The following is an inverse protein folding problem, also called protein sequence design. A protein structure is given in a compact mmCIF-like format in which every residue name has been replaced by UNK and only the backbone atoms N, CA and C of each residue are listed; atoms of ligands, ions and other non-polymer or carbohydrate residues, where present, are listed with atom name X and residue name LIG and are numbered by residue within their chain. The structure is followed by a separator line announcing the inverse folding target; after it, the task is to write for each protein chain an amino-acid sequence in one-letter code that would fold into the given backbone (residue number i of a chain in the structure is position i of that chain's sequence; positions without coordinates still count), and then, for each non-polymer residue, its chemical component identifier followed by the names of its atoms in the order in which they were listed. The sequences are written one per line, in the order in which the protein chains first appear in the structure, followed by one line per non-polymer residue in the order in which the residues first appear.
data_IF_617993352347
#
_entry.id   IF_617993352347
#
_cell.length_a   1.000
_cell.length_b   1.000
_cell.length_c   1.000
_cell.angle_alpha   90.00
_cell.angle_beta   90.00
_cell.angle_gamma   90.00
#
_symmetry.space_group_name_H-M   'P 1'
#
loop_
_entity.id
_entity.type
_entity.pdbx_description
1 polymer ?
#
# COMPACT_ATOMS: atom_id res chain seq x y z
N UNK A 1 -8.63 -12.56 38.83
CA UNK A 1 -7.54 -13.19 37.89
C UNK A 1 -8.69 -12.91 36.57
N UNK A 2 -8.15 -11.69 36.14
CA UNK A 2 -8.91 -11.21 34.51
C UNK A 2 -8.53 -12.32 33.59
N UNK A 3 -9.60 -13.13 33.03
CA UNK A 3 -9.40 -13.81 32.12
C UNK A 3 -8.99 -13.16 30.81
N UNK A 4 -7.94 -13.74 29.90
CA UNK A 4 -7.45 -13.00 28.47
C UNK A 4 -8.64 -13.10 27.68
N UNK A 5 -9.47 -12.08 27.23
CA UNK A 5 -10.13 -11.99 26.42
C UNK A 5 -9.82 -12.75 24.99
N UNK A 6 -10.91 -13.77 24.51
CA UNK A 6 -10.53 -14.70 23.18
C UNK A 6 -10.21 -13.38 22.45
N UNK A 7 -8.66 -14.11 22.06
CA UNK A 7 -8.16 -13.09 20.44
C UNK A 7 -9.15 -13.91 18.90
N UNK A 8 -9.46 -13.09 18.20
CA UNK A 8 -10.31 -13.47 17.12
C UNK A 8 -9.22 -14.00 16.41
N UNK A 9 -8.19 -13.57 16.43
CA UNK A 9 -7.16 -14.03 15.81
C UNK A 9 -6.49 -15.12 15.95
N UNK A 10 -5.60 -16.45 15.76
CA UNK A 10 -4.37 -17.40 15.79
C UNK A 10 -3.18 -16.33 15.85
N UNK A 11 -1.87 -16.60 16.80
CA UNK A 11 -1.08 -16.01 16.63
C UNK A 11 0.11 -16.18 15.03
N UNK A 12 0.10 -14.60 15.04
CA UNK A 12 1.07 -15.09 13.65
C UNK A 12 2.07 -15.52 13.82
N UNK A 13 2.46 -16.70 13.15
CA UNK A 13 4.03 -17.10 13.18
C UNK A 13 5.07 -16.78 11.46
N UNK A 14 6.20 -15.98 11.71
CA UNK A 14 6.26 -16.38 10.60
C UNK A 14 7.86 -16.64 10.86
N UNK A 15 8.82 -16.98 10.05
CA UNK A 15 9.99 -17.39 9.74
C UNK A 15 11.20 -16.30 9.27
N UNK A 16 12.14 -16.54 9.87
CA UNK A 16 13.06 -14.77 9.68
C UNK A 16 13.04 -14.65 8.12
N UNK A 17 13.10 -15.71 7.21
CA UNK A 17 13.28 -15.18 5.56
C UNK A 17 12.02 -14.52 5.35
N UNK A 18 10.77 -15.00 5.70
CA UNK A 18 9.15 -14.30 5.43
C UNK A 18 9.50 -12.97 6.36
N UNK A 19 9.69 -12.52 7.02
CA UNK A 19 10.10 -11.21 7.59
C UNK A 19 10.88 -10.56 7.02
N UNK A 20 12.42 -11.41 6.19
CA UNK A 20 13.43 -10.61 5.68
C UNK A 20 12.77 -9.70 4.27
N UNK A 21 11.82 -10.68 4.19
CA UNK A 21 11.47 -10.14 2.54
C UNK A 21 9.80 -9.25 2.41
N UNK A 22 9.41 -9.38 4.17
CA UNK A 22 8.41 -8.46 4.12
C UNK A 22 8.98 -7.09 4.43
N UNK A 23 9.95 -7.06 4.77
CA UNK A 23 10.85 -5.29 5.38
C UNK A 23 11.46 -5.30 4.34
N UNK A 24 12.48 -6.04 2.98
CA UNK A 24 12.52 -5.65 1.78
C UNK A 24 11.57 -5.02 0.79
N UNK A 25 10.43 -5.62 0.71
CA UNK A 25 9.17 -5.24 0.13
C UNK A 25 8.83 -4.18 0.65
N UNK A 26 8.61 -3.73 1.90
CA UNK A 26 8.12 -2.18 2.42
C UNK A 26 9.61 -1.09 2.45
N UNK A 27 10.75 -1.62 2.47
CA UNK A 27 11.78 -0.41 2.36
C UNK A 27 11.78 -0.18 0.54
N UNK A 28 11.30 -0.96 -0.29
CA UNK A 28 11.20 -0.83 -1.98
C UNK A 28 9.96 0.01 -1.99
N UNK A 29 8.67 -0.21 -1.54
CA UNK A 29 7.60 0.33 -1.37
C UNK A 29 7.94 2.12 -1.06
N UNK A 30 8.64 2.30 0.01
CA UNK A 30 8.90 3.72 0.56
C UNK A 30 10.14 4.27 -0.47
N UNK A 31 11.29 3.67 -1.17
CA UNK A 31 12.37 4.63 -1.92
C UNK A 31 11.35 4.53 -3.11
N UNK A 32 10.06 4.11 -3.53
CA UNK A 32 10.01 4.00 -4.87
C UNK A 32 8.39 5.37 -4.57
N UNK A 33 8.08 5.62 -3.81
CA UNK A 33 7.28 6.85 -3.15
C UNK A 33 8.18 8.29 -2.90
N UNK A 34 9.29 7.93 -2.26
CA UNK A 34 10.59 9.13 -2.75
C UNK A 34 10.93 9.38 -4.16
N UNK A 35 11.07 8.16 -5.09
CA UNK A 35 11.53 8.08 -6.08
C UNK A 35 10.34 9.15 -6.75
N UNK A 36 9.05 9.03 -6.54
CA UNK A 36 7.82 9.16 -7.20
C UNK A 36 7.96 11.16 -6.65
N UNK A 37 8.02 11.25 -5.42
CA UNK A 37 7.71 12.24 -4.77
C UNK A 37 8.83 14.05 -5.57
N UNK A 38 10.54 12.77 -5.83
CA UNK A 38 11.23 13.59 -6.33
C UNK A 38 10.87 13.77 -7.74
N UNK A 39 10.19 13.42 -8.71
CA UNK A 39 9.75 13.33 -10.25
C UNK A 39 8.63 14.44 -10.14
N UNK A 40 8.01 14.54 -8.93
CA UNK A 40 6.71 15.29 -8.63
C UNK A 40 7.09 16.72 -8.75
N UNK A 41 8.17 17.18 -7.75
CA UNK A 41 8.97 17.81 -6.90
C UNK A 41 9.49 18.78 -8.48
N UNK A 42 10.41 18.16 -9.26
CA UNK A 42 10.75 18.60 -10.43
C UNK A 42 10.07 19.40 -11.52
N UNK A 43 8.68 18.46 -11.85
CA UNK A 43 7.40 19.56 -12.47
C UNK A 43 6.98 20.64 -11.78
N UNK A 44 6.98 21.09 -10.23
CA UNK A 44 6.62 22.38 -10.05
C UNK A 44 5.36 21.65 -9.14
N UNK A 45 4.84 19.88 -8.78
CA UNK A 45 3.91 19.77 -8.36
C UNK A 45 3.08 19.52 -9.83
N UNK A 46 3.17 19.59 -10.89
CA UNK A 46 2.80 19.22 -11.87
C UNK A 46 2.68 17.70 -11.75
N UNK A 47 1.43 17.41 -12.07
CA UNK A 47 1.11 15.63 -12.54
C UNK A 47 1.27 15.50 -13.64
N UNK A 48 1.23 14.32 -14.50
CA UNK A 48 1.22 14.15 -15.98
C UNK A 48 -0.46 14.31 -16.53
N UNK A 49 -0.55 14.00 -17.46
CA UNK A 49 -1.90 14.26 -18.33
C UNK A 49 -2.91 13.25 -17.76
N UNK A 50 -2.29 11.97 -17.36
CA UNK A 50 -2.82 10.43 -16.90
C UNK A 50 -3.26 11.05 -15.82
N UNK A 51 -2.73 11.84 -14.48
CA UNK A 51 -3.42 12.04 -13.70
C UNK A 51 -4.89 12.89 -13.31
N UNK A 52 -6.08 12.72 -13.23
CA UNK A 52 -6.88 13.55 -12.91
C UNK A 52 -7.18 14.48 -11.46
N UNK A 53 -7.62 15.26 -11.23
CA UNK A 53 -8.18 16.38 -10.48
C UNK A 53 -8.89 15.11 -9.56
N UNK A 54 -8.67 14.87 -8.09
CA UNK A 54 -10.31 14.30 -7.81
C UNK A 54 -10.87 15.78 -6.43
N UNK A 55 -10.11 16.08 -5.62
CA UNK A 55 -10.63 17.25 -4.60
C UNK A 55 -9.36 17.68 -4.07
N UNK A 56 -9.47 19.30 -3.50
CA UNK A 56 -8.67 19.92 -2.63
C UNK A 56 -9.45 20.06 -0.93
N UNK A 57 -8.70 19.97 0.10
CA UNK A 57 -9.22 20.55 1.68
C UNK A 57 -7.86 20.96 1.96
N UNK A 58 -7.90 22.34 2.74
CA UNK A 58 -7.23 23.01 3.30
C UNK A 58 -6.13 23.37 1.87
N UNK A 59 -4.77 22.92 2.18
CA UNK A 59 -3.19 22.65 1.71
C UNK A 59 -3.53 21.45 0.95
N UNK A 60 -3.98 20.73 1.29
CA UNK A 60 -3.91 18.85 0.50
C UNK A 60 -5.10 18.86 -0.79
N UNK A 61 -3.78 18.06 -1.53
CA UNK A 61 -4.96 18.26 -3.22
C UNK A 61 -4.60 16.46 -3.45
N UNK A 62 -5.97 15.71 -3.84
CA UNK A 62 -5.37 14.79 -4.79
C UNK A 62 -6.37 14.33 -5.58
N UNK A 63 -5.25 13.49 -6.41
CA UNK A 63 -4.78 13.17 -8.01
C UNK A 63 -5.20 11.35 -7.62
N UNK A 64 -6.22 11.00 -8.48
CA UNK A 64 -5.81 9.79 -9.60
C UNK A 64 -5.52 9.38 -10.83
N UNK A 65 -4.79 8.06 -10.71
CA UNK A 65 -4.57 7.72 -12.20
C UNK A 65 -5.96 7.44 -13.21
N UNK A 66 -5.57 7.82 -14.47
CA UNK A 66 -6.98 7.42 -15.56
C UNK A 66 -6.63 6.51 -15.61
N UNK A 67 -7.68 5.22 -15.70
CA UNK A 67 -7.74 3.84 -15.94
C UNK A 67 -8.00 3.38 -14.58
N UNK A 68 -7.15 1.98 -14.83
CA UNK A 68 -7.45 1.37 -13.66
C UNK A 68 -5.79 0.76 -14.15
N UNK A 69 -5.29 0.17 -12.98
CA UNK A 69 -3.98 -0.23 -13.17
C UNK A 69 -4.36 -2.22 -13.66
N UNK A 70 -4.04 -2.30 -14.29
CA UNK A 70 -3.45 -3.60 -14.60
C UNK A 70 -3.00 -4.02 -13.82
N UNK A 71 -2.95 -5.40 -13.18
CA UNK A 71 -2.25 -5.95 -12.05
C UNK A 71 -1.40 -6.52 -13.44
N UNK A 72 -0.07 -5.73 -13.74
CA UNK A 72 0.73 -6.30 -14.57
C UNK A 72 2.25 -6.92 -14.08
N UNK A 73 2.29 -8.18 -13.51
CA UNK A 73 3.23 -8.86 -12.81
C UNK A 73 4.84 -8.30 -13.10
N UNK A 74 5.01 -7.30 -13.94
CA UNK A 74 6.39 -6.94 -14.41
C UNK A 74 6.42 -5.29 -14.05
N UNK A 75 5.73 -4.60 -13.52
CA UNK A 75 5.85 -3.83 -12.71
C UNK A 75 6.65 -3.82 -11.34
N UNK A 76 7.51 -3.00 -11.17
CA UNK A 76 8.62 -3.37 -9.83
C UNK A 76 8.04 -3.29 -8.41
N UNK A 77 6.32 -3.17 -8.86
CA UNK A 77 5.35 -3.32 -7.54
C UNK A 77 5.15 -5.14 -6.97
N UNK A 78 5.58 -6.17 -7.88
CA UNK A 78 5.84 -6.89 -7.29
C UNK A 78 6.92 -8.23 -8.11
N UNK A 79 7.85 -8.38 -6.92
CA UNK A 79 8.68 -9.48 -7.58
C UNK A 79 9.31 -9.85 -6.33
N UNK A 80 9.39 -11.37 -5.78
CA UNK A 80 9.12 -12.52 -6.40
C UNK A 80 8.27 -13.79 -5.51
N UNK A 81 7.77 -14.50 -6.43
CA UNK A 81 8.19 -15.83 -6.62
C UNK A 81 6.75 -16.65 -7.26
N UNK A 82 7.16 -17.49 -8.67
CA UNK A 82 6.42 -17.95 -9.45
C UNK A 82 6.48 -19.56 -9.03
N UNK A 83 5.17 -19.81 -8.35
CA UNK A 83 4.48 -21.21 -9.15
C UNK A 83 3.71 -21.25 -7.92
N UNK A 84 2.26 -20.99 -8.00
CA UNK A 84 1.09 -21.57 -8.15
C UNK A 84 -0.19 -21.03 -8.18
N UNK A 85 -1.38 -21.20 -8.84
CA UNK A 85 -2.29 -20.41 -9.37
C UNK A 85 -3.25 -20.03 -8.34
N UNK A 86 -2.73 -18.85 -7.74
CA UNK A 86 -3.32 -17.50 -6.68
C UNK A 86 -2.92 -16.63 -6.55
N UNK A 87 -2.41 -15.68 -6.79
CA UNK A 87 -1.67 -14.35 -6.81
C UNK A 87 -2.13 -13.18 -6.56
N UNK A 88 -2.94 -12.89 -5.15
CA UNK A 88 -3.08 -11.61 -4.77
C UNK A 88 -2.58 -11.62 -3.68
N UNK A 89 -2.29 -10.52 -2.58
CA UNK A 89 -1.36 -10.18 -1.74
C UNK A 89 -0.39 -10.85 -1.82
N UNK A 90 0.84 -10.39 -0.85
CA UNK A 90 1.96 -11.12 -0.64
C UNK A 90 1.56 -12.48 0.04
N UNK A 91 1.81 -13.76 -0.39
CA UNK A 91 1.80 -15.29 0.53
C UNK A 91 2.76 -15.30 1.21
N UNK A 92 2.62 -15.27 2.32
CA UNK A 92 3.51 -15.32 3.45
C UNK A 92 4.21 -16.77 3.39
N UNK A 93 3.80 -17.45 3.19
CA UNK A 93 3.54 -19.32 3.31
C UNK A 93 4.16 -19.73 1.74
N UNK A 94 5.22 -19.40 1.08
CA UNK A 94 5.67 -19.94 0.11
C UNK A 94 6.89 -21.34 0.85
N UNK A 95 6.66 -22.34 0.98
CA UNK A 95 6.82 -24.05 1.37
C UNK A 95 8.75 -24.09 -0.24
N UNK A 96 9.16 -23.71 0.20
CA UNK A 96 10.39 -24.48 -0.89
C UNK A 96 10.45 -25.89 -0.82
N UNK A 97 9.44 -26.60 -2.14
CA UNK A 97 9.79 -27.67 -2.40
C UNK A 97 11.36 -28.02 -3.30
N UNK A 98 12.21 -28.74 -2.43
CA UNK A 98 13.01 -29.12 -3.11
C UNK A 98 12.78 -30.49 -3.91
N UNK A 99 12.63 -30.60 -4.87
CA UNK A 99 12.75 -31.75 -5.70
C UNK A 99 13.29 -31.83 -6.90
N UNK A 100 14.15 -32.16 -7.20
CA UNK A 100 14.97 -33.02 -8.22
C UNK A 100 14.21 -34.20 -9.10
N UNK A 101 13.21 -34.24 -10.09
CA UNK A 101 13.90 -34.97 -11.16
C UNK A 101 13.41 -34.73 -12.72
N UNK A 102 14.67 -35.66 -12.62
CA UNK A 102 15.12 -35.49 -14.38
C UNK A 102 13.94 -36.20 -14.90
N UNK A 103 13.22 -36.25 -16.48
CA UNK A 103 12.56 -37.34 -17.76
C UNK A 103 12.79 -36.69 -18.59
N UNK A 104 13.70 -37.73 -19.94
CA UNK A 104 13.93 -37.59 -21.40
C UNK A 104 13.11 -37.58 -22.01
N UNK A 105 13.22 -36.78 -23.14
CA UNK A 105 13.23 -37.09 -24.78
C UNK A 105 11.69 -37.51 -25.20
N UNK A 106 11.19 -37.05 -26.05
CA UNK A 106 10.78 -37.13 -27.52
C UNK A 106 9.65 -37.06 -28.01
N UNK A 107 9.03 -36.47 -29.71
CA UNK A 107 10.14 -36.38 -30.58
C UNK A 107 8.81 -36.10 -31.76
N UNK A 108 9.34 -35.26 -32.67
CA UNK A 108 8.53 -34.65 -34.28
C UNK A 108 7.28 -34.23 -34.51
N UNK A 109 6.94 -33.74 -35.39
CA UNK A 109 7.38 -33.58 -36.28
C UNK A 109 6.98 -31.85 -37.70
N UNK A 110 7.72 -31.35 -38.19
CA UNK A 110 7.41 -30.47 -39.08
C UNK A 110 6.24 -29.88 -39.90
N UNK A 111 6.02 -28.66 -39.94
CA UNK A 111 5.48 -28.34 -41.17
C UNK A 111 5.94 -26.50 -41.61
N UNK A 112 6.46 -26.29 -42.86
CA UNK A 112 6.66 -25.36 -43.39
C UNK A 112 6.01 -24.25 -43.79
N UNK A 113 5.80 -23.25 -43.89
CA UNK A 113 5.32 -22.26 -44.79
C UNK A 113 6.06 -20.82 -44.65
N UNK A 114 6.30 -20.15 -45.90
CA UNK A 114 6.86 -19.16 -46.70
C UNK A 114 6.07 -17.96 -46.56
N UNK A 115 7.16 -16.72 -46.60
CA UNK A 115 7.23 -15.26 -46.49
C UNK A 115 5.60 -14.29 -46.61
N UNK A 116 6.19 -13.12 -45.94
CA UNK A 116 6.09 -11.86 -46.59
C UNK A 116 7.43 -11.13 -45.77
N UNK A 117 7.76 -10.12 -46.80
CA UNK A 117 8.78 -9.17 -46.79
C UNK A 117 8.05 -7.51 -46.22
N UNK A 118 8.90 -7.06 -45.11
CA UNK A 118 8.77 -5.98 -44.68
C UNK A 118 7.60 -4.49 -44.72
N UNK A 119 7.90 -4.01 -43.80
CA UNK A 119 8.25 -2.67 -43.45
C UNK A 119 8.20 -1.72 -42.64
N UNK A 120 9.73 -1.25 -42.50
CA UNK A 120 10.04 -0.16 -41.17
C UNK A 120 9.16 0.79 -40.94
N UNK A 121 8.45 0.86 -39.98
CA UNK A 121 8.23 1.91 -39.68
C UNK A 121 8.55 2.02 -38.41
N UNK A 122 9.34 3.69 -37.92
CA UNK A 122 9.43 3.96 -36.75
C UNK A 122 8.15 4.62 -35.86
N UNK A 123 8.14 3.73 -34.88
CA UNK A 123 6.98 5.04 -34.14
C UNK A 123 7.47 4.24 -32.97
N UNK A 124 7.51 5.46 -32.24
CA UNK A 124 7.59 6.05 -30.58
C UNK A 124 7.38 5.58 -29.84
N UNK A 125 8.13 5.43 -28.67
CA UNK A 125 7.46 4.14 -27.70
C UNK A 125 6.97 4.93 -26.75
N UNK A 126 5.22 4.82 -27.01
CA UNK A 126 4.17 5.30 -26.03
C UNK A 126 3.87 3.87 -25.83
N UNK A 127 3.65 4.69 -24.49
CA UNK A 127 3.14 3.60 -23.12
C UNK A 127 1.94 2.38 -23.22
N UNK A 128 2.67 1.08 -23.37
CA UNK A 128 1.49 -0.07 -23.76
C UNK A 128 1.15 0.18 -22.36
N UNK A 129 -0.28 0.88 -21.82
CA UNK A 129 -1.78 0.52 -21.36
C UNK A 129 -2.08 -1.10 -21.03
N UNK A 130 -1.36 -1.80 -19.79
CA UNK A 130 -1.69 -3.18 -19.80
C UNK A 130 -2.60 -3.77 -19.97
N UNK A 131 -3.00 -4.39 -20.80
CA UNK A 131 -4.11 -5.06 -21.48
C UNK A 131 -4.82 -6.47 -20.24
N UNK A 132 -6.00 -5.78 -19.49
CA UNK A 132 -6.29 -6.71 -18.34
C UNK A 132 -6.40 -8.68 -18.88
N UNK A 133 -6.49 -9.27 -18.39
CA UNK A 133 -6.92 -10.37 -18.07
C UNK A 133 -8.26 -10.91 -17.92
N UNK A 134 -9.27 -11.27 -18.64
CA UNK A 134 -10.38 -10.71 -18.73
C UNK A 134 -10.64 -12.04 -17.34
N UNK A 135 -9.76 -13.65 -17.72
CA UNK A 135 -10.18 -13.90 -16.60
C UNK A 135 -10.02 -13.86 -15.22
N UNK A 136 -9.32 -12.27 -14.74
CA UNK A 136 -9.05 -11.97 -13.02
C UNK A 136 -10.11 -11.55 -12.32
N UNK A 137 -11.16 -12.57 -11.64
CA UNK A 137 -12.19 -12.05 -10.99
C UNK A 137 -11.85 -10.84 -9.83
N UNK A 138 -10.66 -10.22 -9.58
CA UNK A 138 -10.32 -9.33 -8.61
C UNK A 138 -10.53 -8.10 -9.36
N UNK A 139 -11.02 -7.24 -8.30
CA UNK A 139 -11.40 -5.58 -8.33
C UNK A 139 -10.05 -5.03 -9.05
N UNK A 140 -10.31 -4.14 -10.20
CA UNK A 140 -9.04 -3.11 -10.45
C UNK A 140 -8.69 -2.57 -9.47
N UNK A 141 -7.52 -2.20 -9.38
CA UNK A 141 -6.46 -0.90 -8.38
C UNK A 141 -6.81 0.29 -9.13
N UNK A 142 -6.74 0.87 -8.67
CA UNK A 142 -6.65 2.79 -8.67
C UNK A 142 -5.58 3.10 -7.70
N UNK A 143 -4.46 4.04 -8.57
CA UNK A 143 -3.79 4.26 -8.08
C UNK A 143 -4.05 5.77 -7.82
N UNK A 144 -3.85 6.47 -6.63
CA UNK A 144 -3.63 8.13 -6.02
C UNK A 144 -2.67 8.75 -5.68
N UNK A 145 -2.59 9.51 -5.77
CA UNK A 145 -1.60 10.95 -4.78
C UNK A 145 -2.38 12.00 -4.26
N UNK A 146 -2.14 12.02 -3.07
CA UNK A 146 -2.54 12.90 -2.05
C UNK A 146 -1.62 13.92 -1.21
N UNK A 147 -1.19 15.45 -1.96
CA UNK A 147 -0.13 15.93 -1.61
C UNK A 147 -0.11 17.54 -0.92
N UNK A 148 0.36 18.26 -0.19
CA UNK A 148 0.32 19.48 0.31
C UNK A 148 1.22 19.64 1.82
N UNK A 149 0.33 20.36 2.30
CA UNK A 149 1.00 21.12 3.69
C UNK A 149 -0.14 20.67 4.52
N UNK A 150 0.53 20.22 6.17
CA UNK A 150 -0.51 19.83 7.36
C UNK A 150 0.69 20.81 8.36
N UNK A 151 -0.38 21.07 9.31
CA UNK A 151 -0.02 21.67 10.75
C UNK A 151 0.68 19.96 11.48
N UNK A 152 1.32 20.67 12.47
CA UNK A 152 2.15 19.47 12.95
C UNK A 152 3.74 19.42 12.75
N UNK A 153 4.82 19.01 13.50
CA UNK A 153 5.97 18.62 13.50
C UNK A 153 5.87 17.02 12.49
N UNK A 154 7.12 17.28 11.78
CA UNK A 154 6.93 15.80 10.89
C UNK A 154 7.32 14.43 11.34
N UNK A 155 8.32 14.86 12.91
CA UNK A 155 8.58 13.64 13.56
C UNK A 155 7.50 13.15 14.35
N UNK A 156 6.18 14.56 14.93
CA UNK A 156 5.22 13.84 15.60
C UNK A 156 3.88 13.57 14.74
N UNK A 157 3.78 13.34 13.52
CA UNK A 157 3.35 13.27 12.62
C UNK A 157 3.39 11.87 12.17
N UNK A 158 4.79 11.36 12.49
CA UNK A 158 5.27 9.78 12.23
C UNK A 158 4.99 9.35 13.53
N UNK A 159 5.43 9.62 15.00
CA UNK A 159 5.32 8.98 16.13
C UNK A 159 3.84 8.48 16.17
N UNK A 160 2.50 9.67 16.49
CA UNK A 160 1.07 9.38 16.07
C UNK A 160 1.09 7.93 15.28
N UNK A 161 1.77 7.56 14.45
CA UNK A 161 1.64 6.11 14.12
C UNK A 161 2.24 4.78 14.53
N UNK A 162 2.98 5.34 15.39
CA UNK A 162 3.76 3.92 15.94
C UNK A 162 2.88 3.41 16.53
N UNK A 163 2.76 2.48 16.90
CA UNK A 163 1.68 1.01 17.92
C UNK A 163 2.52 0.02 17.60
N UNK A 164 2.99 -0.91 18.91
CA UNK A 164 3.66 -1.96 18.93
C UNK A 164 2.71 -3.43 19.53
N UNK A 165 1.50 -2.74 20.22
CA UNK A 165 0.55 -3.67 20.61
C UNK A 165 -0.69 -3.33 20.32
N UNK A 166 -1.89 -4.44 20.64
CA UNK A 166 -3.17 -3.78 19.74
C UNK A 166 -4.07 -2.71 20.78
N UNK A 167 -3.56 -2.80 22.11
CA UNK A 167 -4.41 -1.76 22.87
C UNK A 167 -4.21 -0.09 22.31
N UNK A 168 -2.87 -0.24 22.22
CA UNK A 168 -2.31 1.42 21.58
C UNK A 168 -2.91 1.53 20.21
N UNK A 169 -3.23 0.22 19.90
CA UNK A 169 -2.95 0.76 18.22
C UNK A 169 -4.80 1.13 17.78
N UNK A 170 -4.95 -0.03 18.63
CA UNK A 170 -6.65 0.87 18.57
C UNK A 170 -7.08 1.96 19.24
N UNK A 171 -6.87 2.37 19.99
CA UNK A 171 -6.76 3.93 20.47
C UNK A 171 -5.94 5.11 19.75
N UNK A 172 -5.09 4.60 19.18
CA UNK A 172 -4.41 5.75 17.89
C UNK A 172 -5.43 5.67 17.02
N UNK A 173 -5.73 4.46 16.02
CA UNK A 173 -6.39 4.37 15.36
C UNK A 173 -7.93 5.27 15.21
N UNK A 174 -8.81 4.74 16.42
CA UNK A 174 -9.86 5.58 16.94
C UNK A 174 -9.35 7.30 17.03
N UNK A 175 -8.29 7.73 17.29
CA UNK A 175 -8.08 9.21 17.58
C UNK A 175 -7.99 9.41 16.30
N UNK A 176 -7.04 9.00 15.72
CA UNK A 176 -7.16 8.91 14.23
C UNK A 176 -8.45 9.22 12.97
N UNK A 177 -9.31 8.28 13.23
CA UNK A 177 -10.13 8.07 12.70
C UNK A 177 -11.31 7.33 13.06
N UNK A 178 -12.44 8.38 12.95
CA UNK A 178 -13.88 7.97 13.83
C UNK A 178 -14.19 7.74 13.01
N UNK A 179 -14.07 6.57 11.63
CA UNK A 179 -14.99 5.35 11.68
C UNK A 179 -14.29 3.98 11.73
N UNK A 180 -12.94 4.04 12.77
CA UNK A 180 -12.39 3.23 13.49
C UNK A 180 -13.28 2.12 14.29
N UNK A 181 -13.74 0.79 13.99
CA UNK A 181 -14.23 -0.08 14.64
C UNK A 181 -13.68 -0.42 15.59
N UNK A 182 -12.41 -1.27 15.40
CA UNK A 182 -12.04 -2.45 15.92
C UNK A 182 -10.06 -2.48 15.39
N UNK A 183 -9.13 -3.08 15.84
CA UNK A 183 -8.37 -3.56 15.18
C UNK A 183 -6.83 -4.13 16.37
N UNK A 184 -5.97 -5.33 15.22
CA UNK A 184 -5.04 -5.65 16.29
C UNK A 184 -3.58 -5.60 15.48
N UNK A 185 -2.85 -5.66 16.78
CA UNK A 185 -1.41 -6.09 16.77
C UNK A 185 -1.32 -7.86 16.38
N UNK A 186 -1.14 -8.44 14.61
CA UNK A 186 -1.11 -9.96 14.82
C UNK A 186 0.34 -10.03 14.99
N UNK A 187 1.35 -9.90 14.43
CA UNK A 187 2.82 -9.86 14.70
C UNK A 187 3.48 -8.42 15.04
N UNK A 188 4.46 -8.50 15.49
CA UNK A 188 5.43 -7.55 15.41
C UNK A 188 7.38 -8.14 15.03
N UNK A 189 7.60 -7.59 13.84
CA UNK A 189 8.73 -7.98 13.29
C UNK A 189 9.68 -7.18 13.88
N UNK A 190 9.65 -5.78 14.02
CA UNK A 190 10.73 -5.04 14.85
C UNK A 190 10.03 -3.42 15.38
N UNK A 191 10.26 -3.68 16.39
CA UNK A 191 9.55 -2.14 17.12
C UNK A 191 10.78 -1.29 18.00
N UNK A 192 11.39 -0.85 17.74
CA UNK A 192 12.69 0.25 18.00
C UNK A 192 11.96 1.49 18.33
N UNK A 193 12.70 2.38 19.20
CA UNK A 193 12.38 4.01 19.29
C UNK A 193 11.77 4.74 18.16
N UNK A 194 12.52 4.56 16.95
CA UNK A 194 12.23 5.84 16.09
C UNK A 194 11.45 4.50 14.92
N UNK A 195 11.54 3.36 15.10
CA UNK A 195 10.93 3.02 14.08
C UNK A 195 10.11 1.45 14.49
N UNK A 196 9.45 0.99 13.58
CA UNK A 196 8.26 -0.15 13.69
C UNK A 196 8.13 -0.45 12.47
N UNK A 197 8.04 -2.79 12.65
CA UNK A 197 7.31 -3.16 11.10
C UNK A 197 6.65 -3.95 12.06
N UNK A 198 5.34 -4.28 11.58
CA UNK A 198 4.79 -5.89 12.07
C UNK A 198 3.76 -5.71 11.07
N UNK A 199 2.70 -7.01 11.67
CA UNK A 199 1.43 -7.01 10.60
C UNK A 199 0.23 -7.31 11.42
N UNK A 200 -0.39 -5.88 10.78
CA UNK A 200 -1.57 -5.80 11.88
C UNK A 200 -3.17 -5.79 10.93
N UNK A 201 -3.96 -5.32 11.96
CA UNK A 201 -5.62 -5.60 11.30
C UNK A 201 -6.16 -4.31 12.07
N UNK A 202 -7.17 -4.12 10.63
CA UNK A 202 -8.15 -2.99 11.15
C UNK A 202 -9.27 -3.40 10.75
N UNK A 203 -10.62 -3.02 11.42
CA UNK A 203 -12.10 -2.75 11.04
C UNK A 203 -12.64 -1.38 10.79
N UNK A 204 -13.04 -0.70 9.90
CA UNK A 204 -13.88 0.27 9.49
C UNK A 204 -15.19 0.35 8.94
N UNK A 205 -15.79 1.55 9.50
CA UNK A 205 -17.50 1.66 8.65
C UNK A 205 -16.60 2.80 7.75
N UNK A 206 -16.00 2.35 6.43
CA UNK A 206 -16.34 3.22 5.39
C UNK A 206 -17.95 3.59 4.54
N UNK A 207 -17.63 4.32 3.98
CA UNK A 207 -18.81 5.03 3.14
C UNK A 207 -19.18 3.64 2.09
N UNK A 208 -18.87 2.66 1.76
CA UNK A 208 -19.15 1.67 1.29
C UNK A 208 -19.66 0.84 2.03
N UNK A 209 -20.00 0.76 3.84
CA UNK A 209 -19.95 -0.27 4.65
C UNK A 209 -18.90 -0.79 5.27
N UNK A 210 -19.45 -1.79 6.15
CA UNK A 210 -17.96 -2.90 7.05
C UNK A 210 -16.58 -3.01 6.59
N UNK A 211 -15.22 -2.93 6.43
CA UNK A 211 -14.46 -2.99 5.62
C UNK A 211 -13.42 -3.78 6.99
N UNK A 212 -12.73 -4.43 6.25
CA UNK A 212 -11.23 -4.85 7.04
C UNK A 212 -10.09 -4.78 6.01
N UNK A 213 -8.96 -4.48 6.46
CA UNK A 213 -7.68 -5.17 6.12
C UNK A 213 -6.73 -5.84 6.93
N UNK A 214 -5.89 -6.42 6.55
CA UNK A 214 -5.00 -7.27 7.30
C UNK A 214 -3.83 -6.72 6.27
N UNK A 215 -2.51 -6.36 6.61
CA UNK A 215 -1.39 -5.38 6.10
C UNK A 215 0.03 -5.69 7.05
N UNK A 216 0.78 -5.47 6.50
CA UNK A 216 2.32 -5.06 6.88
C UNK A 216 2.50 -3.92 6.74
N UNK A 217 2.70 -3.06 7.88
CA UNK A 217 2.91 -1.57 8.34
C UNK A 217 4.20 -1.44 9.01
N UNK A 218 4.82 -0.37 7.90
CA UNK A 218 6.67 -0.12 8.40
C UNK A 218 6.32 1.20 9.03
N UNK A 219 7.35 2.03 9.84
CA UNK A 219 6.94 2.77 10.07
C UNK A 219 8.06 3.42 10.66
N UNK A 220 8.81 4.55 10.52
CA UNK A 220 10.22 5.59 10.88
C UNK A 220 10.79 6.60 9.90
N UNK A 221 12.15 6.48 9.34
CA UNK A 221 12.47 7.59 9.24
C UNK A 221 13.52 7.58 8.22
N UNK A 222 13.87 8.12 6.83
CA UNK A 222 14.79 7.55 5.79
C UNK A 222 15.48 8.76 5.40
N UNK A 223 16.56 9.03 4.51
CA UNK A 223 16.51 10.48 3.39
C UNK A 223 16.08 10.02 2.64
N UNK A 224 15.96 11.20 1.82
CA UNK A 224 15.26 11.88 0.48
C UNK A 224 16.58 12.11 -0.41
N UNK A 225 16.30 12.18 -1.78
CA UNK A 225 17.55 12.23 -2.66
C UNK A 225 17.94 13.46 -2.73
N UNK A 226 17.94 14.45 -2.06
CA UNK A 226 18.36 15.62 -1.60
C UNK A 226 19.46 15.34 -0.20
N UNK A 227 19.45 14.86 0.13
CA UNK A 227 20.38 14.04 1.89
C UNK A 227 18.97 14.89 3.02
N UNK A 228 18.23 15.28 2.51
CA UNK A 228 17.25 15.47 4.29
C UNK A 228 16.29 14.39 4.25
N UNK A 229 16.90 14.77 6.01
CA UNK A 229 16.14 13.43 6.48
C UNK A 229 14.32 13.36 6.39
N UNK A 230 13.50 12.01 6.30
CA UNK A 230 11.70 12.47 6.41
C UNK A 230 11.69 11.79 6.95
N UNK A 231 10.16 11.61 7.58
CA UNK A 231 9.55 10.41 7.81
C UNK A 231 8.96 9.85 6.87
N UNK A 232 8.40 8.45 7.40
CA UNK A 232 7.85 7.90 6.51
C UNK A 232 6.51 6.93 7.08
N UNK A 233 5.43 6.68 6.72
CA UNK A 233 3.97 5.31 7.16
C UNK A 233 3.83 4.87 6.10
N UNK A 234 4.35 3.42 5.92
CA UNK A 234 4.11 2.73 4.89
C UNK A 234 3.07 1.61 5.30
N UNK A 235 2.24 0.79 4.52
CA UNK A 235 1.50 -0.02 4.87
C UNK A 235 1.14 -1.19 3.26
N UNK A 236 1.16 -2.28 3.28
CA UNK A 236 0.82 -3.03 2.53
C UNK A 236 0.01 -4.43 2.25
N UNK A 237 -1.21 -4.39 2.13
CA UNK A 237 -2.30 -5.87 2.23
C UNK A 237 -1.15 -7.09 1.99
N UNK A 238 -1.27 -7.97 3.31
CA UNK A 238 -0.76 -9.30 3.28
C UNK A 238 -1.59 -10.43 3.55
N UNK A 239 -1.57 -11.45 2.89
CA UNK A 239 -2.40 -12.69 3.33
C UNK A 239 -1.64 -13.81 4.17
N UNK A 240 -2.22 -13.27 5.59
CA UNK A 240 -2.08 -14.53 6.39
C UNK A 240 -2.88 -15.62 6.72
N UNK A 241 -2.46 -16.63 7.29
CA UNK A 241 -3.72 -17.74 7.12
C UNK A 241 -4.32 -17.10 8.98
N UNK A 242 -3.69 -16.75 9.13
CA UNK A 242 -4.33 -16.73 10.85
C UNK A 242 -5.13 -15.43 10.71
N UNK A 243 -5.32 -14.39 10.02
CA UNK A 243 -6.58 -13.67 9.59
C UNK A 243 -7.00 -13.91 8.53
N UNK A 244 -8.06 -14.94 8.29
CA UNK A 244 -8.94 -14.82 7.28
C UNK A 244 -9.82 -14.08 7.05
N UNK A 245 -10.64 -13.94 5.65
CA UNK A 245 -11.14 -12.96 5.84
C UNK A 245 -12.73 -13.26 6.54
N UNK A 246 -13.69 -12.58 7.04
CA UNK A 246 -14.59 -12.14 7.73
C UNK A 246 -15.46 -11.75 7.26
N UNK A 247 -15.90 -12.09 5.88
CA UNK A 247 -17.22 -11.73 5.46
C UNK A 247 -18.64 -12.45 6.13
N UNK A 248 -18.43 -14.10 6.20
CA UNK A 248 -19.30 -14.60 6.48
C UNK A 248 -19.62 -14.89 7.87
N UNK A 249 -18.79 -14.36 9.29
CA UNK A 249 -18.55 -14.30 10.32
C UNK A 249 -19.10 -12.88 11.09
N UNK A 250 -18.59 -12.03 10.34
CA UNK A 250 -18.42 -10.66 10.78
C UNK A 250 -19.38 -9.40 9.83
N UNK A 251 -19.59 -10.03 8.83
CA UNK A 251 -20.27 -9.32 7.70
C UNK A 251 -19.08 -7.55 7.38
N UNK A 252 -18.07 -8.06 7.26
CA UNK A 252 -16.75 -6.94 7.33
C UNK A 252 -16.26 -8.11 5.78
N UNK A 253 -16.47 -6.90 4.53
CA UNK A 253 -15.32 -7.08 3.63
C UNK A 253 -14.27 -6.46 3.38
N UNK A 254 -13.22 -8.07 3.15
CA UNK A 254 -11.68 -7.48 2.85
C UNK A 254 -11.34 -6.67 1.93
N UNK A 255 -10.54 -6.02 1.65
CA UNK A 255 -10.01 -4.53 0.91
C UNK A 255 -8.71 -4.57 0.70
N UNK A 256 -8.00 -4.64 -0.28
CA UNK A 256 -6.47 -4.65 -0.60
C UNK A 256 -6.30 -3.39 -0.90
N UNK A 257 -5.50 -3.09 -0.24
CA UNK A 257 -4.75 -1.88 -0.44
C UNK A 257 -3.15 -1.58 -0.50
N UNK A 258 -2.50 -0.59 -0.74
CA UNK A 258 -1.00 -0.60 -0.14
C UNK A 258 -1.18 1.31 -0.65
N UNK A 259 -0.30 2.29 0.37
CA UNK A 259 -0.30 3.57 0.96
C UNK A 259 0.98 3.61 1.47
N UNK A 260 1.51 4.27 0.84
CA UNK A 260 3.23 4.86 1.37
C UNK A 260 2.96 6.45 1.67
N UNK A 261 2.84 7.22 2.84
CA UNK A 261 2.58 8.60 3.62
C UNK A 261 4.26 8.79 3.74
N UNK A 262 4.95 10.06 2.96
CA UNK A 262 6.41 10.63 3.13
C UNK A 262 5.96 12.15 3.95
N UNK A 263 6.94 12.33 5.01
CA UNK A 263 6.43 13.55 5.79
C UNK A 263 8.23 14.33 5.97
N UNK A 264 7.70 15.06 5.33
CA UNK A 264 8.79 16.38 4.94
C UNK A 264 8.68 17.51 5.74
N UNK A 265 10.27 18.09 6.30
CA UNK A 265 9.87 19.20 7.67
C UNK A 265 10.33 20.38 6.39
N UNK A 266 9.25 21.14 6.61
CA UNK A 266 8.90 22.44 5.78
C UNK A 266 10.14 23.38 6.14
N UNK A 267 11.01 23.93 4.97
CA UNK A 267 11.89 24.97 5.26
C UNK A 267 12.01 26.16 5.35
N UNK A 268 10.28 26.88 5.23
CA UNK A 268 9.80 28.21 5.75
C UNK A 268 9.30 28.64 7.06
N UNK A 269 9.21 28.00 8.14
CA UNK A 269 8.56 28.36 9.22
C UNK A 269 8.91 27.76 10.42
N UNK A 270 9.30 28.54 11.71
CA UNK A 270 9.97 28.35 12.82
C UNK A 270 8.08 27.99 14.05
N UNK A 271 6.96 27.63 13.17
CA UNK A 271 5.28 26.86 13.43
C UNK A 271 5.56 25.77 12.40
N UNK A 272 5.82 24.79 13.46
CA UNK A 272 5.45 22.92 12.92
C UNK A 272 4.83 22.48 12.20
N UNK A 273 4.83 23.36 10.71
CA UNK A 273 4.13 22.54 9.91
C UNK A 273 5.13 21.51 8.93
N UNK A 274 4.23 20.94 7.95
CA UNK A 274 5.27 19.71 7.43
C UNK A 274 4.65 18.95 6.26
N UNK A 275 4.97 19.48 5.25
CA UNK A 275 4.76 18.70 3.67
C UNK A 275 4.37 17.27 3.35
N UNK A 276 3.54 16.71 3.56
CA UNK A 276 3.11 15.49 3.43
C UNK A 276 2.87 14.94 1.52
N UNK A 277 3.39 13.52 1.58
CA UNK A 277 3.16 13.03 0.21
C UNK A 277 2.46 11.81 0.52
N UNK A 278 1.53 11.37 -0.03
CA UNK A 278 0.78 10.04 -0.26
C UNK A 278 0.34 9.48 -1.45
N UNK A 279 1.18 8.29 -1.91
CA UNK A 279 1.11 7.66 -3.01
C UNK A 279 0.48 6.16 -2.66
N UNK A 280 -0.78 5.74 -3.02
CA UNK A 280 -1.20 4.70 -2.87
C UNK A 280 -2.07 3.82 -4.20
N UNK A 281 -2.48 2.68 -3.89
CA UNK A 281 -3.57 2.11 -4.53
C UNK A 281 -4.50 1.21 -4.17
N UNK A 282 -5.95 1.17 -4.48
CA UNK A 282 -6.98 0.61 -3.48
C UNK A 282 -7.56 0.02 -4.81
N UNK A 283 -7.91 -1.49 -4.64
CA UNK A 283 -9.08 -1.90 -4.67
C UNK A 283 -10.51 -1.24 -5.35
N UNK A 284 -11.52 -1.05 -6.44
CA UNK A 284 -11.99 -0.34 -6.85
C UNK A 284 -13.45 -1.03 -6.98
N UNK A 285 -14.47 -1.66 -6.29
CA UNK A 285 -15.09 -2.19 -6.26
C UNK A 285 -16.52 -0.79 -6.33
N UNK A 286 -16.49 0.63 -6.12
CA UNK A 286 -16.93 1.69 -5.15
C UNK A 286 -17.32 2.36 -6.24
N UNK A 287 -18.59 2.58 -6.06
CA UNK A 287 -19.13 3.85 -7.26
C UNK A 287 -18.02 5.48 -7.17
N UNK A 288 -17.95 6.20 -8.67
CA UNK A 288 -16.78 7.61 -8.11
C UNK A 288 -17.70 8.67 -6.80
N UNK A 289 -18.56 8.69 -6.41
CA UNK A 289 -19.03 9.21 -5.73
C UNK A 289 -18.41 8.98 -4.22
N UNK A 290 -18.67 7.37 -4.06
CA UNK A 290 -18.20 6.39 -2.38
C UNK A 290 -16.72 6.79 -2.40
N UNK A 291 -15.85 6.93 -3.44
CA UNK A 291 -14.17 6.80 -4.03
C UNK A 291 -13.93 8.53 -3.49
N UNK A 292 -14.61 9.26 -4.16
CA UNK A 292 -14.59 10.79 -3.90
C UNK A 292 -14.64 11.35 -2.04
N UNK A 293 -16.13 10.65 -1.60
CA UNK A 293 -16.22 10.40 -0.17
C UNK A 293 -14.82 10.57 0.88
N UNK A 294 -14.35 8.99 0.19
CA UNK A 294 -13.20 8.50 1.02
C UNK A 294 -11.96 9.13 0.90
N UNK A 295 -11.63 10.01 -0.33
CA UNK A 295 -10.46 10.93 -0.64
C UNK A 295 -10.50 11.83 -0.13
N UNK A 296 -11.83 12.55 0.18
CA UNK A 296 -12.12 14.04 0.97
C UNK A 296 -11.81 13.61 2.69
N UNK A 297 -12.34 12.56 3.08
CA UNK A 297 -12.31 12.15 4.30
C UNK A 297 -10.54 11.51 4.96
N UNK A 298 -9.89 10.89 4.29
CA UNK A 298 -8.65 10.54 4.30
C UNK A 298 -7.77 11.97 4.06
N UNK A 299 -8.13 13.60 3.52
CA UNK A 299 -7.65 14.49 3.59
C UNK A 299 -7.88 15.13 4.99
N UNK A 300 -9.01 15.14 5.42
CA UNK A 300 -9.88 15.84 6.54
C UNK A 300 -8.85 14.95 8.00
N UNK A 301 -8.93 13.96 8.09
CA UNK A 301 -7.60 13.17 8.77
C UNK A 301 -6.40 13.87 8.51
N UNK A 302 -5.90 13.92 7.61
CA UNK A 302 -4.77 14.37 7.31
C UNK A 302 -4.60 16.37 7.57
N UNK A 303 -5.51 17.05 7.20
CA UNK A 303 -5.36 18.29 7.65
C UNK A 303 -6.06 18.68 9.05
N UNK A 304 -6.51 17.46 10.21
CA UNK A 304 -6.63 17.82 11.11
C UNK A 304 -5.52 16.91 12.26
N UNK A 305 -4.88 16.39 11.59
CA UNK A 305 -3.59 15.79 12.19
C UNK A 305 -3.21 16.06 13.45
N UNK A 306 -2.60 17.42 13.66
CA UNK A 306 -2.25 18.11 14.35
C UNK A 306 -2.89 18.21 15.78
N UNK A 307 -4.09 18.05 15.55
CA UNK A 307 -5.65 17.84 16.87
C UNK A 307 -4.74 16.66 17.60
N UNK A 308 -4.42 15.87 16.89
CA UNK A 308 -3.96 14.41 17.65
C UNK A 308 -3.02 14.08 18.61
N UNK A 309 -2.32 15.45 18.16
CA UNK A 309 -0.94 15.27 18.78
C UNK A 309 -0.46 16.03 19.62
N UNK A 310 -1.20 17.43 19.84
CA UNK A 310 -1.33 18.17 21.00
C UNK A 310 -1.49 17.39 22.22
#
# INVERSE_FOLDING_TARGET
MLTPTPTVFAPVSLSRSQAERLETMMKQQVQDAVLARTAQLSKDNNLDSEWRFVSSLGQLKTFKLRGTDSFCSTSSWATTLNRSNRATACNVNDRISTGSHTWAMRSRSSVRSRHRRLSFSRRTVGATVGRRDPLDPRPPLRSFRTFGRVQGHYRDIVDVHYASNSVDFVQQQKLLSPVVIDGAVLHTIRATKDSYLGIKWIAENSFAGKRDVCFVEMVGYTTNTQGQEIGFVAMASVDVPECPELTGSMKLTRVRMKRTMLVVPSADTPKGTSEVFVMGASETNESSIIAHAQYRFNMAVLNDISLVID
#
